data_IF_322384903444
#
_entry.id   IF_322384903444
#
_cell.length_a   1.000
_cell.length_b   1.000
_cell.length_c   1.000
_cell.angle_alpha   90.00
_cell.angle_beta   90.00
_cell.angle_gamma   90.00
#
_symmetry.space_group_name_H-M   'P 1'
#
loop_
_entity.id
_entity.type
_entity.pdbx_description
1 polymer ?
#
# COMPACT_ATOMS: atom_id res chain seq x y z
N UNK A 1 2.83 -10.34 -7.63
CA UNK A 1 2.12 -11.32 -8.63
C UNK A 1 0.79 -10.18 -9.24
N UNK A 2 0.19 -10.69 -9.76
CA UNK A 2 -1.28 -10.08 -10.46
C UNK A 2 -2.20 -10.97 -9.76
N UNK A 3 -3.20 -10.14 -8.79
CA UNK A 3 -4.63 -10.61 -8.61
C UNK A 3 -5.51 -10.48 -8.84
N UNK A 4 -6.57 -11.50 -9.95
CA UNK A 4 -8.07 -10.78 -10.03
C UNK A 4 -9.13 -10.28 -9.03
N UNK A 5 -10.05 -10.03 -9.02
CA UNK A 5 -11.11 -10.20 -7.82
C UNK A 5 -11.61 -11.38 -7.18
N UNK A 6 -11.33 -11.20 -6.09
CA UNK A 6 -11.97 -12.67 -5.15
C UNK A 6 -10.40 -13.91 -5.38
N UNK A 7 -9.13 -13.60 -5.76
CA UNK A 7 -8.04 -13.71 -5.94
C UNK A 7 -7.65 -14.23 -4.38
N UNK A 8 -6.96 -15.54 -4.11
CA UNK A 8 -5.85 -15.09 -3.05
C UNK A 8 -4.38 -15.76 -3.22
N UNK A 9 -3.71 -15.54 -2.86
CA UNK A 9 -2.32 -15.56 -2.83
C UNK A 9 -1.84 -15.70 -1.51
N UNK A 10 -0.89 -16.74 -1.40
CA UNK A 10 -0.29 -17.38 0.10
C UNK A 10 0.97 -17.54 -0.11
N UNK A 11 1.62 -16.68 0.61
CA UNK A 11 3.34 -17.09 0.73
C UNK A 11 3.74 -16.74 2.10
N UNK A 12 5.16 -17.36 1.84
CA UNK A 12 6.04 -17.33 3.44
C UNK A 12 7.02 -16.41 3.54
N UNK A 13 7.01 -15.46 4.70
CA UNK A 13 8.27 -14.67 5.20
C UNK A 13 8.75 -15.28 6.02
N UNK A 14 9.89 -14.87 6.35
CA UNK A 14 10.68 -15.19 7.28
C UNK A 14 10.63 -15.18 8.34
N UNK A 15 10.58 -15.86 9.82
CA UNK A 15 9.66 -15.45 11.15
C UNK A 15 10.53 -13.88 12.01
N UNK A 16 11.81 -13.34 11.50
CA UNK A 16 12.06 -11.94 11.37
C UNK A 16 12.05 -11.24 10.66
N UNK A 17 10.83 -10.78 10.00
CA UNK A 17 10.55 -10.23 8.74
C UNK A 17 10.60 -8.34 9.09
N UNK A 18 11.66 -7.82 9.54
CA UNK A 18 11.58 -6.48 9.36
C UNK A 18 11.67 -5.26 8.15
N UNK A 19 11.10 -4.77 8.88
CA UNK A 19 10.75 -3.47 7.48
C UNK A 19 9.89 -4.08 6.51
N UNK A 20 9.03 -4.55 6.59
CA UNK A 20 8.31 -5.93 5.48
C UNK A 20 7.20 -4.73 5.16
N UNK A 21 6.99 -4.95 3.92
CA UNK A 21 5.91 -3.82 3.34
C UNK A 21 5.08 -4.65 2.37
N UNK A 22 3.62 -4.89 2.26
CA UNK A 22 2.70 -5.32 1.21
C UNK A 22 1.76 -4.12 1.07
N UNK A 23 2.15 -4.15 -0.80
CA UNK A 23 0.60 -2.99 -1.05
C UNK A 23 0.13 -3.59 -2.94
N UNK A 24 -0.75 -2.90 -2.67
CA UNK A 24 -1.36 -2.88 -3.79
C UNK A 24 -0.96 -2.09 -4.92
N UNK A 25 -1.25 -2.55 -6.02
CA UNK A 25 -0.79 -1.29 -7.47
C UNK A 25 -2.71 -1.76 -8.42
N UNK A 26 -2.34 -0.42 -8.28
CA UNK A 26 -3.69 -0.16 -9.24
C UNK A 26 -3.60 0.25 -11.03
N UNK A 27 -4.31 -0.24 -11.95
CA UNK A 27 -4.47 0.45 -13.65
C UNK A 27 -3.18 0.13 -13.50
N UNK A 28 -2.86 -1.06 -14.19
CA UNK A 28 -1.61 -1.49 -14.28
C UNK A 28 -1.76 -2.57 -15.85
N UNK A 29 -0.86 -1.81 -16.47
CA UNK A 29 -1.01 -2.99 -18.09
C UNK A 29 -0.05 -4.70 -17.47
N UNK A 30 -0.10 -4.99 -18.86
CA UNK A 30 0.43 -6.68 -18.76
C UNK A 30 2.17 -6.64 -18.61
N UNK A 31 3.07 -5.65 -18.53
CA UNK A 31 3.58 -5.19 -18.00
C UNK A 31 4.04 -5.58 -16.82
N UNK A 32 3.09 -4.90 -15.84
CA UNK A 32 3.39 -4.56 -14.70
C UNK A 32 3.46 -2.88 -13.95
N UNK A 33 3.62 -2.43 -15.57
CA UNK A 33 4.01 -1.44 -15.01
C UNK A 33 2.22 -0.32 -14.70
N UNK A 34 2.06 0.40 -13.58
CA UNK A 34 0.91 0.66 -12.89
C UNK A 34 0.78 2.47 -12.67
N UNK A 35 -0.62 2.54 -12.55
CA UNK A 35 -0.88 4.10 -12.67
C UNK A 35 -0.15 4.52 -10.74
N UNK A 36 -0.75 3.77 -9.73
CA UNK A 36 -0.38 3.72 -8.47
C UNK A 36 0.12 2.52 -8.24
N UNK A 37 0.92 2.80 -6.73
CA UNK A 37 1.84 1.94 -6.36
C UNK A 37 2.99 0.95 -7.29
N UNK A 38 3.38 1.97 -8.26
CA UNK A 38 4.17 0.96 -9.49
C UNK A 38 5.88 0.60 -8.40
N UNK A 39 6.43 -0.08 -9.20
CA UNK A 39 7.28 -0.01 -8.67
C UNK A 39 8.76 -0.84 -9.78
N UNK A 40 9.90 -0.63 -9.64
CA UNK A 40 10.59 -1.37 -10.55
C UNK A 40 10.59 -2.21 -10.70
N UNK A 41 11.15 -3.03 -11.76
CA UNK A 41 11.04 -4.85 -12.03
C UNK A 41 9.77 -5.50 -12.79
N UNK A 42 8.89 -4.37 -12.94
CA UNK A 42 7.45 -4.96 -13.31
C UNK A 42 6.59 -5.86 -12.88
N UNK A 43 6.54 -7.04 -13.01
CA UNK A 43 5.38 -7.98 -12.29
C UNK A 43 5.88 -8.39 -10.99
N UNK A 44 7.38 -8.32 -10.77
CA UNK A 44 8.48 -8.55 -9.60
C UNK A 44 8.81 -7.67 -9.33
N UNK A 45 8.30 -6.98 -8.39
CA UNK A 45 8.40 -5.80 -7.77
C UNK A 45 10.41 -6.11 -6.96
N UNK A 46 11.37 -4.96 -7.62
CA UNK A 46 12.95 -5.01 -6.93
C UNK A 46 13.00 -3.90 -6.39
N UNK A 47 12.40 -2.83 -5.92
CA UNK A 47 12.37 -1.89 -5.42
C UNK A 47 10.76 -1.16 -4.28
N UNK A 48 10.63 -0.45 -3.58
CA UNK A 48 9.52 -0.04 -2.76
C UNK A 48 8.86 0.40 -4.10
N UNK A 49 7.33 0.60 -4.01
CA UNK A 49 6.16 0.94 -4.55
C UNK A 49 6.34 2.66 -4.67
N UNK A 50 6.15 3.21 -5.81
CA UNK A 50 5.70 4.63 -5.75
C UNK A 50 4.75 5.12 -5.05
N UNK A 51 4.60 6.05 -4.16
CA UNK A 51 3.66 6.91 -4.07
C UNK A 51 2.57 7.58 -4.54
N UNK A 52 1.13 7.51 -4.91
CA UNK A 52 0.33 7.35 -3.46
C UNK A 52 0.30 5.47 -3.65
N UNK A 53 0.31 4.93 -2.24
CA UNK A 53 0.17 3.67 -1.93
C UNK A 53 -0.11 3.54 -0.51
N UNK A 54 -1.52 2.95 0.02
CA UNK A 54 -1.45 2.69 1.22
C UNK A 54 -0.60 1.24 1.28
N UNK A 55 0.13 1.08 2.31
CA UNK A 55 1.59 -0.22 2.80
C UNK A 55 0.47 -0.88 4.07
N UNK A 56 0.55 -1.86 3.85
CA UNK A 56 0.37 -2.87 5.09
C UNK A 56 2.22 -3.30 5.56
N UNK A 57 2.30 -2.63 6.44
CA UNK A 57 3.32 -2.65 7.51
C UNK A 57 3.90 -3.56 8.36
N UNK A 58 5.30 -4.38 8.05
CA UNK A 58 5.61 -5.74 9.19
C UNK A 58 6.75 -5.55 10.29
N UNK A 59 6.79 -5.72 11.12
CA UNK A 59 8.01 -6.02 12.04
C UNK A 59 7.56 -7.56 13.26
N UNK A 60 8.32 -8.60 12.50
CA UNK A 60 7.85 -9.60 13.03
C UNK A 60 9.03 -9.54 14.14
N UNK A 61 8.64 -10.42 15.42
CA UNK A 61 9.73 -11.12 16.24
C UNK A 61 10.66 -10.35 16.96
N UNK A 62 9.71 -8.75 16.99
CA UNK A 62 10.69 -7.63 17.84
C UNK A 62 10.75 -7.91 19.26
N UNK A 63 11.40 -6.93 20.03
CA UNK A 63 11.73 -6.83 21.28
C UNK A 63 10.51 -7.80 22.21
N UNK A 64 11.37 -8.76 22.65
CA UNK A 64 10.14 -9.79 23.43
C UNK A 64 9.25 -10.88 22.38
N UNK A 65 9.70 -11.00 21.21
CA UNK A 65 8.80 -12.17 20.26
C UNK A 65 7.73 -11.69 19.98
N UNK A 66 6.97 -10.14 19.92
CA UNK A 66 5.81 -8.98 19.70
C UNK A 66 6.22 -9.43 17.92
N UNK A 67 4.74 -9.52 17.09
CA UNK A 67 4.86 -8.80 16.21
C UNK A 67 4.35 -7.41 15.92
N UNK A 68 4.79 -6.83 15.28
CA UNK A 68 3.85 -5.34 15.25
C UNK A 68 3.79 -5.29 13.63
N UNK A 69 2.62 -4.78 13.23
CA UNK A 69 1.87 -4.47 11.85
C UNK A 69 1.08 -3.27 12.24
N UNK A 70 0.62 -2.24 11.18
CA UNK A 70 -0.05 -1.70 10.92
C UNK A 70 -0.52 -1.38 9.12
N UNK A 71 -1.76 -0.43 9.21
CA UNK A 71 -1.94 0.17 7.90
C UNK A 71 -1.77 1.42 7.55
N UNK A 72 -0.81 1.93 6.45
CA UNK A 72 -0.11 3.28 6.75
C UNK A 72 -0.29 3.73 5.49
N UNK A 73 -0.68 5.31 5.71
CA UNK A 73 -1.30 6.23 4.90
C UNK A 73 -0.25 7.55 4.70
N UNK A 74 1.08 7.07 5.48
CA UNK A 74 2.37 7.92 5.19
C UNK A 74 2.20 7.89 3.81
N UNK A 75 2.75 6.88 3.11
CA UNK A 75 2.84 7.06 1.89
C UNK A 75 1.51 7.66 0.62
N UNK A 76 0.72 7.91 1.57
CA UNK A 76 -0.66 8.27 0.47
C UNK A 76 -1.68 7.10 0.54
N UNK A 77 -2.85 7.13 0.03
CA UNK A 77 -4.08 6.18 -0.70
C UNK A 77 -4.13 5.82 -1.80
N UNK A 78 -4.42 4.71 -2.19
CA UNK A 78 -4.95 4.08 -3.40
C UNK A 78 -5.68 3.23 -3.34
N UNK A 79 -5.47 2.09 -1.99
CA UNK A 79 -6.51 1.13 -2.37
C UNK A 79 -6.88 0.84 -0.40
N UNK A 80 -7.94 0.46 -0.23
CA UNK A 80 -8.01 0.08 0.87
C UNK A 80 -7.83 -1.18 1.70
N UNK A 81 -7.02 -1.28 2.30
CA UNK A 81 -6.73 -2.37 3.23
C UNK A 81 -6.85 -2.78 4.58
N UNK A 82 -6.83 -3.92 4.88
CA UNK A 82 -6.73 -4.35 6.04
C UNK A 82 -5.94 -5.52 6.97
N UNK A 83 -5.53 -5.61 7.68
CA UNK A 83 -4.46 -6.28 8.25
C UNK A 83 -5.51 -7.20 9.43
N UNK A 84 -5.72 -8.74 9.32
CA UNK A 84 -6.42 -9.41 10.19
C UNK A 84 -5.43 -10.59 10.61
N UNK A 85 -5.56 -11.12 11.87
CA UNK A 85 -4.78 -12.28 12.08
C UNK A 85 -5.95 -13.55 12.60
N UNK A 86 -5.17 -14.85 13.34
CA UNK A 86 -5.74 -15.84 13.90
C UNK A 86 -5.50 -15.60 15.26
N UNK A 87 -4.42 -14.88 15.41
CA UNK A 87 -4.14 -15.41 17.01
C UNK A 87 -4.98 -13.94 18.13
N UNK A 88 -5.99 -13.93 17.53
CA UNK A 88 -6.69 -13.04 18.43
C UNK A 88 -6.26 -11.26 18.60
N UNK A 89 -5.44 -10.92 17.91
CA UNK A 89 -4.73 -9.60 18.14
C UNK A 89 -5.72 -8.66 17.34
N UNK A 90 -5.96 -7.34 17.63
CA UNK A 90 -6.78 -6.14 16.79
C UNK A 90 -6.19 -6.49 15.08
N UNK A 91 -7.55 -6.22 14.51
CA UNK A 91 -7.28 -5.41 13.11
C UNK A 91 -6.51 -4.10 12.74
N UNK A 92 -5.53 -3.80 11.95
CA UNK A 92 -5.46 -2.84 11.47
C UNK A 92 -6.14 -2.66 10.03
N UNK A 93 -6.56 -1.72 9.42
CA UNK A 93 -7.51 -1.32 8.46
C UNK A 93 -7.42 -0.11 8.22
N UNK A 94 -7.89 0.05 6.49
CA UNK A 94 -8.14 1.58 6.05
C UNK A 94 -9.19 1.25 5.27
N UNK A 95 -10.60 0.61 5.81
CA UNK A 95 -11.44 0.38 4.97
C UNK A 95 -12.45 0.87 3.51
N UNK A 96 -12.02 2.34 3.89
CA UNK A 96 -12.92 3.54 3.07
C UNK A 96 -12.24 3.83 1.99
N UNK A 97 -12.73 3.61 0.61
CA UNK A 97 -12.21 4.30 -0.71
C UNK A 97 -12.11 5.99 -0.41
N UNK A 98 -10.54 6.28 0.30
CA UNK A 98 -10.63 7.78 0.04
C UNK A 98 -10.20 8.37 -1.26
N UNK A 99 -10.06 7.76 -2.59
CA UNK A 99 -9.71 8.39 -3.42
C UNK A 99 -11.29 9.28 -4.08
N UNK A 100 -12.33 8.94 -3.56
CA UNK A 100 -13.73 9.40 -3.77
C UNK A 100 -13.49 10.64 -3.10
N UNK A 101 -13.18 11.08 -2.02
CA UNK A 101 -13.30 12.75 -1.21
C UNK A 101 -11.89 12.97 -1.28
N UNK A 102 -11.03 12.54 -1.69
CA UNK A 102 -9.47 13.32 -2.04
C UNK A 102 -9.65 14.97 -2.20
N UNK A 103 -8.98 15.49 -1.24
CA UNK A 103 -8.71 16.67 -1.72
C UNK A 103 -8.19 17.30 -2.49
N UNK A 104 -8.46 18.42 -3.92
CA UNK A 104 -7.92 18.48 -4.64
C UNK A 104 -6.88 18.84 -4.66
N UNK A 105 -5.67 19.29 -3.55
CA UNK A 105 -4.37 19.76 -3.25
C UNK A 105 -3.67 17.95 -3.29
N UNK A 106 -4.28 17.49 -3.04
CA UNK A 106 -3.43 15.57 -2.43
C UNK A 106 -4.27 14.72 -3.76
N UNK A 107 -5.16 15.49 -5.01
CA UNK A 107 -5.42 14.50 -5.71
C UNK A 107 -4.20 14.12 -6.96
N UNK A 108 -4.39 12.34 -6.84
CA UNK A 108 -4.13 12.27 -8.32
C UNK A 108 -3.22 11.07 -7.89
N UNK A 109 -2.07 10.17 -8.72
CA UNK A 109 -2.10 10.42 -10.18
C UNK A 109 -3.66 9.95 -10.52
N UNK A 110 -4.19 10.67 -11.80
CA UNK A 110 -5.47 9.82 -12.44
C UNK A 110 -4.97 9.09 -13.47
N UNK A 111 -6.10 7.85 -13.56
CA UNK A 111 -6.07 6.57 -14.64
C UNK A 111 -7.19 6.42 -15.01
N UNK A 112 -7.39 5.47 -15.91
CA UNK A 112 -8.69 4.88 -16.58
C UNK A 112 -9.76 5.67 -15.94
N UNK A 113 -9.95 4.99 -14.35
CA UNK A 113 -10.93 5.17 -13.82
C UNK A 113 -11.28 6.41 -12.77
N UNK A 114 -10.09 7.78 -13.13
CA UNK A 114 -10.04 9.02 -12.79
C UNK A 114 -9.13 9.12 -11.56
N UNK A 115 -9.64 9.31 -10.33
CA UNK A 115 -9.06 9.55 -9.68
C UNK A 115 -8.46 7.97 -8.95
N UNK A 116 -6.98 8.04 -9.39
CA UNK A 116 -6.73 6.63 -8.97
C UNK A 116 -5.76 6.76 -7.56
N UNK A 117 -5.40 7.85 -6.54
CA UNK A 117 -4.61 7.83 -5.69
C UNK A 117 -5.19 9.05 -4.70
N UNK A 118 -4.90 9.42 -3.59
CA UNK A 118 -4.65 10.52 -2.55
C UNK A 118 -3.56 10.94 -2.21
N UNK A 119 -2.58 11.67 -2.55
CA UNK A 119 -1.18 11.85 -1.79
C UNK A 119 -1.49 12.31 -0.11
N UNK A 120 -0.54 11.91 0.52
CA UNK A 120 -0.14 12.35 1.65
C UNK A 120 0.38 13.93 1.53
N UNK A 121 -0.07 14.91 2.52
CA UNK A 121 0.77 15.42 2.36
C UNK A 121 2.18 16.12 2.34
N UNK A 122 2.95 15.06 2.86
CA UNK A 122 4.53 14.98 2.58
C UNK A 122 4.77 14.96 1.18
N UNK A 123 3.88 14.13 0.22
CA UNK A 123 4.17 13.87 -1.31
C UNK A 123 3.36 14.71 -2.36
N UNK A 124 2.63 15.75 -1.30
CA UNK A 124 2.13 16.24 -2.17
C UNK A 124 2.94 18.00 -2.18
N UNK A 125 3.80 18.06 -1.39
CA UNK A 125 4.98 19.02 -0.71
C UNK A 125 3.95 20.23 -0.23
N UNK A 126 3.32 20.09 0.87
CA UNK A 126 2.16 21.12 0.86
C UNK A 126 2.69 22.01 1.87
N UNK A 127 4.14 21.61 2.23
CA UNK A 127 4.91 23.00 3.11
C UNK A 127 5.71 23.21 2.53
N UNK A 128 5.95 23.24 0.48
CA UNK A 128 6.84 23.31 0.08
C UNK A 128 8.34 23.46 -0.04
N UNK A 129 8.80 22.52 1.08
CA UNK A 129 9.62 21.49 1.48
C UNK A 129 10.18 20.21 1.26
N UNK A 130 11.14 19.87 -0.30
CA UNK A 130 10.89 18.72 -0.80
C UNK A 130 11.87 17.99 -0.41
#
# INVERSE_FOLDING_TARGET
WQANTGDTVTFDVPDNWTAGRIWGRRDCDASGTCVTGNCAGGIVCTQPGTPPATLAEFTLAASGNQDFYDVSLVDGFNIPVAITNDQGCSTADCPVDLNANCPAELQGPSGASGNEGCKSACFANLDGNP
#
